data_IF_334470290171
#
_entry.id   IF_334470290171
#
_cell.length_a   1.000
_cell.length_b   1.000
_cell.length_c   1.000
_cell.angle_alpha   90.00
_cell.angle_beta   90.00
_cell.angle_gamma   90.00
#
_symmetry.space_group_name_H-M   'P 1'
#
loop_
_entity.id
_entity.type
_entity.pdbx_description
1 polymer ?
#
# COMPACT_ATOMS: atom_id res chain seq x y z
N UNK A 1 32.80 3.64 -14.94
CA UNK A 1 31.28 3.56 -15.14
C UNK A 1 30.19 3.53 -14.57
N UNK A 2 29.16 4.32 -14.08
CA UNK A 2 28.20 3.61 -13.48
C UNK A 2 27.15 2.26 -14.00
N UNK A 3 26.90 1.36 -13.47
CA UNK A 3 26.44 0.28 -13.76
C UNK A 3 24.65 0.43 -13.97
N UNK A 4 24.72 1.35 -15.42
CA UNK A 4 22.54 1.64 -14.91
C UNK A 4 22.10 0.90 -16.11
N UNK A 5 20.55 0.02 -15.57
CA UNK A 5 20.14 -0.43 -16.35
C UNK A 5 19.35 0.55 -17.16
N UNK A 6 19.74 0.65 -18.11
CA UNK A 6 18.82 1.58 -19.86
C UNK A 6 17.53 0.94 -20.17
N UNK A 7 16.74 1.54 -20.05
CA UNK A 7 15.43 1.33 -20.43
C UNK A 7 14.49 2.43 -21.17
N UNK A 8 14.20 1.82 -22.31
CA UNK A 8 13.68 2.41 -23.46
C UNK A 8 12.22 1.54 -24.08
N UNK A 9 11.33 2.78 -23.73
CA UNK A 9 9.72 2.69 -23.69
C UNK A 9 9.99 3.38 -24.84
N UNK A 10 8.60 2.51 -26.05
CA UNK A 10 7.94 2.97 -26.81
C UNK A 10 6.36 2.91 -26.43
N UNK A 11 5.78 3.69 -26.37
CA UNK A 11 4.55 3.26 -25.69
C UNK A 11 3.70 4.23 -27.07
N UNK A 12 2.69 2.89 -27.08
CA UNK A 12 1.66 3.30 -28.44
C UNK A 12 0.74 2.75 -27.78
N UNK A 13 -0.55 3.42 -27.92
CA UNK A 13 -2.01 3.19 -27.35
C UNK A 13 -2.41 1.55 -26.93
N UNK A 14 -1.74 0.82 -27.65
CA UNK A 14 -2.28 -0.59 -26.85
C UNK A 14 -0.84 -1.52 -26.84
N UNK A 15 0.26 -1.44 -27.39
CA UNK A 15 1.29 -2.13 -27.63
C UNK A 15 2.65 -0.89 -27.01
N UNK A 16 3.15 -1.38 -25.63
CA UNK A 16 4.86 -0.93 -25.71
C UNK A 16 5.61 -1.51 -26.33
N UNK A 17 6.32 -1.13 -27.28
CA UNK A 17 7.42 -2.09 -27.86
C UNK A 17 8.53 -1.71 -26.74
N UNK A 18 9.66 -1.87 -26.60
CA UNK A 18 10.51 -1.81 -25.28
C UNK A 18 11.66 -2.71 -25.86
N UNK A 19 13.14 -1.99 -25.41
CA UNK A 19 14.24 -2.29 -25.27
C UNK A 19 15.03 -2.06 -23.94
N UNK A 20 15.52 -2.87 -23.26
CA UNK A 20 16.33 -3.32 -22.00
C UNK A 20 17.62 -3.23 -22.22
N UNK A 21 18.84 -2.48 -21.63
CA UNK A 21 19.74 -3.05 -21.63
C UNK A 21 20.57 -3.08 -20.81
N UNK A 22 20.78 -3.99 -20.28
CA UNK A 22 21.36 -4.94 -18.68
C UNK A 22 22.80 -4.77 -18.90
N UNK A 23 23.86 -4.28 -18.15
CA UNK A 23 25.23 -4.62 -17.82
C UNK A 23 25.10 -5.41 -16.40
N UNK A 24 25.26 -7.00 -16.13
CA UNK A 24 24.96 -7.53 -16.01
C UNK A 24 26.48 -8.39 -15.24
N UNK A 25 26.86 -8.44 -14.09
CA UNK A 25 27.88 -9.15 -13.24
C UNK A 25 27.58 -10.28 -13.23
N UNK A 26 28.58 -11.58 -13.31
CA UNK A 26 28.73 -12.98 -13.46
C UNK A 26 29.29 -12.50 -12.02
N UNK A 27 28.59 -14.25 -11.43
CA UNK A 27 28.97 -13.75 -9.99
C UNK A 27 29.79 -15.41 -9.52
N UNK A 28 29.27 -16.21 -10.53
CA UNK A 28 29.99 -17.76 -10.57
C UNK A 28 30.03 -18.01 -11.89
N UNK A 29 31.41 -18.59 -12.29
CA UNK A 29 31.68 -19.47 -13.39
C UNK A 29 31.19 -20.44 -13.54
N UNK A 30 30.40 -21.33 -13.17
CA UNK A 30 29.60 -22.20 -13.59
C UNK A 30 28.04 -22.49 -14.20
N UNK A 31 27.73 -21.40 -14.09
CA UNK A 31 26.64 -21.05 -14.82
C UNK A 31 26.56 -20.27 -16.31
N UNK A 32 26.12 -21.04 -17.43
CA UNK A 32 25.81 -20.74 -18.69
C UNK A 32 25.16 -19.99 -19.21
N UNK A 33 23.91 -19.72 -17.70
CA UNK A 33 22.90 -19.40 -18.30
C UNK A 33 22.35 -18.58 -17.38
N UNK A 34 21.54 -17.36 -18.03
CA UNK A 34 20.64 -16.13 -17.65
C UNK A 34 19.12 -15.98 -17.46
N UNK A 35 18.74 -16.38 -16.28
CA UNK A 35 17.12 -16.25 -16.20
C UNK A 35 16.88 -15.30 -15.60
N UNK A 36 15.86 -14.60 -16.46
CA UNK A 36 15.39 -13.39 -16.11
C UNK A 36 13.52 -13.76 -15.88
N UNK A 37 12.93 -13.06 -14.94
CA UNK A 37 11.48 -12.93 -14.76
C UNK A 37 10.78 -11.88 -15.63
N UNK A 38 10.00 -13.03 -16.68
CA UNK A 38 8.82 -12.35 -17.55
C UNK A 38 7.56 -12.67 -16.99
N UNK A 39 6.37 -12.07 -17.71
CA UNK A 39 5.11 -11.95 -17.68
C UNK A 39 4.89 -11.93 -18.35
N UNK A 40 4.03 -12.42 -19.76
CA UNK A 40 3.49 -12.27 -20.89
C UNK A 40 4.22 -11.16 -21.69
N UNK A 41 5.26 -11.76 -21.88
CA UNK A 41 6.25 -10.61 -22.91
C UNK A 41 6.55 -11.63 -24.05
N UNK A 42 6.36 -11.11 -25.30
CA UNK A 42 6.31 -11.60 -26.88
C UNK A 42 7.46 -10.86 -27.00
N UNK A 43 8.17 -11.63 -28.50
CA UNK A 43 9.54 -10.83 -28.90
C UNK A 43 10.52 -11.13 -28.46
N UNK A 44 11.05 -12.33 -27.59
CA UNK A 44 12.24 -11.95 -26.96
C UNK A 44 13.70 -12.11 -27.86
N UNK A 45 14.33 -10.74 -28.22
CA UNK A 45 15.52 -11.14 -28.71
C UNK A 45 16.64 -10.33 -28.00
N UNK A 46 17.19 -11.54 -27.28
CA UNK A 46 18.75 -11.22 -26.56
C UNK A 46 19.94 -11.25 -27.71
N UNK A 47 20.03 -9.84 -27.83
CA UNK A 47 21.56 -9.36 -29.11
C UNK A 47 22.71 -9.24 -27.64
N UNK A 48 23.63 -10.70 -27.61
CA UNK A 48 24.66 -10.31 -27.11
C UNK A 48 25.85 -9.51 -27.86
N UNK A 49 26.31 -8.09 -27.01
CA UNK A 49 26.75 -7.61 -27.53
C UNK A 49 28.26 -7.96 -27.68
N UNK A 50 28.75 -8.69 -28.42
CA UNK A 50 29.90 -9.34 -28.97
C UNK A 50 31.36 -8.37 -28.07
N UNK A 51 31.68 -8.20 -27.04
CA UNK A 51 32.64 -7.25 -26.04
C UNK A 51 32.92 -8.49 -24.85
N UNK A 52 33.60 -9.44 -24.64
CA UNK A 52 33.91 -10.16 -23.63
C UNK A 52 35.19 -9.76 -23.29
N UNK A 53 35.19 -9.16 -22.15
CA UNK A 53 36.22 -8.61 -21.83
C UNK A 53 36.92 -9.97 -20.35
N UNK A 54 37.86 -9.56 -20.68
CA UNK A 54 38.53 -11.35 -20.06
C UNK A 54 37.89 -11.12 -17.91
N UNK A 55 37.40 -10.46 -18.04
CA UNK A 55 36.75 -10.12 -16.34
C UNK A 55 35.10 -9.64 -16.13
N UNK A 56 34.70 -11.18 -16.22
CA UNK A 56 33.47 -11.13 -15.26
C UNK A 56 32.10 -10.08 -15.54
N UNK A 57 31.77 -9.51 -16.47
CA UNK A 57 30.48 -8.60 -16.88
C UNK A 57 30.21 -9.18 -18.25
N UNK A 58 28.42 -9.15 -18.46
CA UNK A 58 27.95 -9.23 -19.74
C UNK A 58 27.26 -8.37 -20.02
N UNK A 59 27.33 -7.37 -21.14
CA UNK A 59 26.36 -6.63 -21.66
C UNK A 59 24.82 -7.38 -22.43
N UNK A 60 24.17 -7.60 -21.92
CA UNK A 60 22.91 -7.86 -22.72
C UNK A 60 21.84 -6.92 -23.18
N UNK A 61 21.93 -6.65 -24.25
CA UNK A 61 20.21 -5.96 -24.95
C UNK A 61 19.43 -6.77 -24.86
N UNK A 62 18.00 -6.42 -24.65
CA UNK A 62 16.67 -7.13 -24.69
C UNK A 62 16.04 -6.71 -25.52
N UNK A 63 15.93 -6.84 -27.08
CA UNK A 63 14.57 -6.20 -27.33
C UNK A 63 13.19 -7.17 -26.87
N UNK A 64 12.12 -6.62 -26.39
CA UNK A 64 10.74 -7.46 -25.70
C UNK A 64 9.75 -6.65 -26.30
N UNK A 65 8.22 -6.94 -26.51
CA UNK A 65 6.95 -6.21 -26.46
C UNK A 65 6.22 -6.66 -25.54
N UNK A 66 5.73 -6.17 -24.41
CA UNK A 66 4.76 -6.32 -23.65
C UNK A 66 3.12 -6.49 -23.26
N UNK A 67 2.61 -7.43 -23.51
CA UNK A 67 1.25 -7.65 -24.13
C UNK A 67 0.69 -7.61 -22.22
N UNK A 68 -0.82 -7.37 -22.12
CA UNK A 68 -1.72 -8.01 -21.07
C UNK A 68 -0.82 -7.68 -19.79
N UNK A 69 -0.81 -6.52 -19.36
CA UNK A 69 0.35 -5.89 -18.32
C UNK A 69 -0.27 -5.84 -17.35
N UNK A 70 -0.58 -6.77 -16.00
CA UNK A 70 -1.04 -6.46 -14.68
C UNK A 70 -0.51 -5.05 -13.44
N UNK A 71 0.99 -4.75 -13.88
CA UNK A 71 1.47 -3.91 -13.58
C UNK A 71 1.65 -2.51 -14.28
N UNK A 72 0.45 -2.63 -15.37
CA UNK A 72 0.22 -1.46 -16.30
C UNK A 72 -1.39 -0.66 -15.95
N UNK A 73 -1.57 0.21 -15.52
CA UNK A 73 -2.85 0.50 -15.84
C UNK A 73 -3.38 2.03 -16.91
N UNK A 74 -4.28 1.63 -17.81
CA UNK A 74 -4.25 2.15 -19.03
C UNK A 74 -5.68 3.34 -18.79
N UNK A 75 -6.04 4.18 -18.69
CA UNK A 75 -6.93 5.17 -18.40
C UNK A 75 -7.52 5.71 -19.69
N UNK A 76 -8.60 5.73 -20.22
CA UNK A 76 -9.34 6.81 -21.04
C UNK A 76 -9.60 7.72 -20.62
N UNK A 77 -9.25 8.69 -21.74
CA UNK A 77 -9.59 10.11 -21.65
C UNK A 77 -10.90 10.65 -20.47
N UNK A 78 -12.03 9.99 -20.70
CA UNK A 78 -13.62 9.52 -19.92
C UNK A 78 -12.79 9.41 -18.49
N UNK A 79 -11.75 8.44 -17.79
CA UNK A 79 -11.85 8.17 -16.62
C UNK A 79 -10.47 8.72 -16.19
N UNK A 80 -9.98 10.52 -16.74
CA UNK A 80 -9.52 11.11 -16.20
C UNK A 80 -10.30 12.47 -15.39
N UNK A 81 -9.79 12.76 -14.58
CA UNK A 81 -10.15 14.11 -14.01
C UNK A 81 -10.39 14.76 -15.45
N UNK A 82 -9.60 15.60 -16.12
CA UNK A 82 -10.15 16.45 -16.95
C UNK A 82 -11.01 15.95 -18.66
N UNK A 83 -11.42 14.63 -18.49
CA UNK A 83 -11.99 14.07 -20.03
C UNK A 83 -11.07 14.29 -20.67
N UNK A 84 -9.95 14.78 -21.09
CA UNK A 84 -9.54 15.61 -22.02
C UNK A 84 -8.52 14.40 -22.83
N UNK A 85 -7.72 13.84 -21.63
CA UNK A 85 -6.31 13.12 -22.46
C UNK A 85 -6.22 11.30 -21.35
N UNK A 86 -5.74 10.75 -22.16
CA UNK A 86 -5.27 9.56 -21.59
C UNK A 86 -4.72 9.45 -20.32
N UNK A 87 -4.36 8.29 -19.91
CA UNK A 87 -3.39 8.43 -18.28
C UNK A 87 -3.00 7.40 -18.16
N UNK A 88 -1.40 6.83 -18.24
CA UNK A 88 -1.32 5.70 -17.50
C UNK A 88 -0.20 5.66 -16.30
N UNK A 89 -0.31 4.98 -15.68
CA UNK A 89 0.30 4.41 -14.35
C UNK A 89 0.99 3.27 -14.20
N UNK A 90 1.88 2.88 -13.34
CA UNK A 90 2.25 1.21 -13.50
C UNK A 90 2.43 0.98 -11.89
N UNK A 91 2.37 -0.37 -11.43
CA UNK A 91 2.19 -0.62 -10.25
C UNK A 91 3.04 -1.30 -10.27
N UNK A 92 3.93 -1.69 -9.31
CA UNK A 92 5.15 -2.86 -9.76
C UNK A 92 5.84 -4.00 -8.50
N UNK A 93 5.11 -3.69 -7.44
CA UNK A 93 5.02 -4.50 -6.08
C UNK A 93 3.94 -5.19 -6.01
N UNK A 94 3.98 -7.00 -5.45
CA UNK A 94 4.93 -6.78 -5.10
C UNK A 94 5.99 -7.70 -5.95
N UNK A 95 5.62 -8.32 -7.34
CA UNK A 95 6.20 -9.21 -8.49
C UNK A 95 5.32 -8.80 -9.63
N UNK A 96 5.24 -7.16 -10.15
CA UNK A 96 4.71 -6.79 -11.52
C UNK A 96 5.62 -5.80 -12.33
N UNK A 97 6.67 -5.75 -11.71
CA UNK A 97 7.67 -5.28 -12.93
C UNK A 97 8.07 -6.00 -13.99
N UNK A 98 8.39 -7.10 -13.68
CA UNK A 98 8.04 -8.46 -14.59
C UNK A 98 7.16 -8.38 -16.06
N UNK A 99 6.14 -7.55 -15.56
CA UNK A 99 5.29 -7.73 -16.44
C UNK A 99 5.47 -6.30 -17.79
N UNK A 100 6.36 -5.76 -17.09
CA UNK A 100 6.57 -4.57 -17.89
C UNK A 100 7.76 -4.26 -18.67
N UNK A 101 8.74 -5.32 -17.89
CA UNK A 101 9.94 -4.93 -18.44
C UNK A 101 11.07 -6.76 -17.69
N UNK A 102 11.42 -7.55 -18.89
CA UNK A 102 12.74 -8.84 -18.28
C UNK A 102 13.85 -7.98 -17.41
N UNK A 103 13.26 -8.72 -15.57
CA UNK A 103 14.52 -8.43 -14.65
C UNK A 103 14.26 -9.68 -13.51
N UNK A 104 15.33 -9.07 -13.24
CA UNK A 104 15.26 -10.00 -11.54
C UNK A 104 14.45 -9.03 -11.07
N UNK A 105 12.92 -9.94 -11.02
CA UNK A 105 12.17 -9.29 -10.00
C UNK A 105 12.16 -9.37 -8.91
N UNK A 106 12.83 -9.09 -7.95
CA UNK A 106 13.11 -9.49 -6.44
C UNK A 106 13.68 -8.49 -5.82
N UNK A 107 13.35 -8.28 -4.72
CA UNK A 107 13.51 -7.06 -3.71
C UNK A 107 15.69 -7.50 -3.30
N UNK A 108 15.93 -8.63 -3.15
CA UNK A 108 17.10 -8.94 -3.01
C UNK A 108 18.54 -8.19 -3.76
N UNK A 109 17.78 -7.99 -5.62
CA UNK A 109 18.46 -7.14 -6.17
C UNK A 109 17.99 -5.72 -6.79
N UNK A 110 19.36 -5.05 -6.42
CA UNK A 110 19.41 -3.29 -6.25
C UNK A 110 19.76 -2.84 -7.28
N UNK A 111 19.39 -2.08 -8.06
CA UNK A 111 20.18 -1.35 -9.67
C UNK A 111 19.89 -0.12 -9.60
N UNK A 112 20.77 0.58 -9.92
CA UNK A 112 20.44 2.12 -10.88
C UNK A 112 19.96 2.09 -12.38
N UNK A 113 18.71 2.92 -12.25
CA UNK A 113 18.47 2.87 -13.76
C UNK A 113 18.54 4.35 -14.09
N UNK A 114 18.08 4.46 -15.42
CA UNK A 114 17.96 5.47 -16.12
C UNK A 114 16.67 5.01 -17.59
N UNK A 115 15.79 6.10 -17.62
CA UNK A 115 14.43 5.42 -19.12
C UNK A 115 14.69 6.88 -19.53
N UNK A 116 14.41 6.04 -20.72
CA UNK A 116 13.74 6.58 -22.36
C UNK A 116 12.66 6.25 -22.77
N UNK A 117 11.43 7.40 -22.59
CA UNK A 117 10.40 7.42 -22.44
C UNK A 117 9.70 8.00 -23.72
N UNK A 118 9.59 6.74 -25.16
CA UNK A 118 8.90 7.60 -26.40
C UNK A 118 7.27 7.43 -26.30
N UNK A 119 6.83 8.71 -26.73
CA UNK A 119 5.16 8.08 -26.96
C UNK A 119 4.72 8.54 -27.61
N UNK A 120 4.08 7.69 -28.61
CA UNK A 120 3.58 7.71 -30.19
C UNK A 120 2.30 8.36 -30.21
N UNK A 121 1.84 9.27 -29.18
CA UNK A 121 0.74 9.72 -29.83
C UNK A 121 0.74 11.19 -30.34
N UNK A 122 -0.50 11.80 -31.06
CA UNK A 122 -0.52 13.47 -31.39
C UNK A 122 -0.25 14.15 -30.39
N UNK A 123 -0.30 13.42 -28.70
CA UNK A 123 -0.75 14.29 -27.82
C UNK A 123 0.59 15.22 -27.46
N UNK A 124 0.71 16.47 -27.70
CA UNK A 124 1.95 17.35 -27.15
C UNK A 124 2.35 17.15 -26.06
N UNK A 125 1.58 16.81 -24.77
CA UNK A 125 1.70 17.17 -23.64
C UNK A 125 1.39 15.49 -22.86
N UNK A 126 2.50 14.61 -23.09
CA UNK A 126 2.92 13.25 -22.21
C UNK A 126 3.61 14.00 -21.09
N UNK A 127 3.41 13.34 -20.18
CA UNK A 127 4.32 13.99 -18.44
C UNK A 127 4.92 12.70 -18.18
N UNK A 128 5.94 12.39 -18.27
CA UNK A 128 6.78 11.34 -17.61
C UNK A 128 7.07 11.58 -16.20
N UNK A 129 6.19 11.00 -15.20
CA UNK A 129 7.31 11.35 -13.30
C UNK A 129 7.83 9.31 -13.18
N UNK A 130 9.13 9.77 -13.21
CA UNK A 130 10.00 9.17 -12.72
C UNK A 130 10.29 9.40 -10.85
N UNK A 131 9.60 8.72 -10.08
CA UNK A 131 10.13 9.26 -8.72
C UNK A 131 11.65 9.30 -8.62
N UNK A 132 12.21 9.99 -7.86
CA UNK A 132 14.17 9.58 -8.11
C UNK A 132 14.21 10.17 -6.61
N UNK A 133 15.12 9.27 -6.08
CA UNK A 133 15.76 9.77 -4.86
C UNK A 133 17.17 10.59 -5.02
N UNK A 134 17.38 11.58 -5.44
CA UNK A 134 18.37 12.30 -5.28
C UNK A 134 19.37 13.03 -6.56
N UNK A 135 20.12 14.31 -5.92
CA UNK A 135 20.72 15.53 -7.37
C UNK A 135 22.37 14.55 -7.39
N UNK A 136 22.60 13.98 -9.06
CA UNK A 136 23.75 14.62 -9.73
C UNK A 136 23.94 13.85 -10.82
N UNK A 137 23.50 15.15 -11.89
CA UNK A 137 23.71 14.85 -13.37
C UNK A 137 22.36 13.55 -14.12
N UNK A 138 21.59 14.59 -14.52
CA UNK A 138 21.36 14.36 -16.34
C UNK A 138 19.61 14.44 -16.51
N UNK A 139 19.44 15.30 -17.32
CA UNK A 139 18.16 16.27 -17.37
C UNK A 139 16.76 14.89 -17.16
N UNK A 140 15.78 15.94 -16.19
CA UNK A 140 14.38 15.90 -16.47
C UNK A 140 13.87 16.92 -16.12
N UNK A 141 13.23 17.41 -17.57
CA UNK A 141 12.24 18.94 -17.34
C UNK A 141 11.18 18.60 -16.56
N UNK A 142 11.01 19.86 -15.79
CA UNK A 142 9.50 19.88 -14.36
C UNK A 142 8.50 20.61 -15.03
N UNK A 143 7.89 19.67 -14.44
CA UNK A 143 5.94 20.54 -14.22
C UNK A 143 5.18 21.21 -15.21
N UNK A 144 4.31 21.15 -15.18
CA UNK A 144 2.82 22.03 -14.58
C UNK A 144 1.57 20.86 -14.38
N UNK A 145 0.82 21.25 -13.27
CA UNK A 145 -0.50 20.65 -12.68
C UNK A 145 -1.21 21.93 -13.17
N UNK A 146 -2.59 22.03 -13.13
CA UNK A 146 -3.05 23.54 -12.90
C UNK A 146 -3.15 24.23 -11.62
N UNK A 147 -2.56 25.04 -11.89
CA UNK A 147 -2.05 25.72 -10.59
C UNK A 147 -2.89 25.17 -8.64
N UNK A 148 -1.72 25.11 -8.15
CA UNK A 148 -1.53 25.83 -6.43
C UNK A 148 -0.49 24.97 -5.93
N UNK A 149 0.30 26.41 -5.68
CA UNK A 149 2.00 26.36 -5.49
C UNK A 149 2.36 25.81 -4.02
N UNK A 150 3.08 24.90 -4.39
CA UNK A 150 3.55 24.06 -3.40
C UNK A 150 5.15 24.22 -3.06
N UNK A 151 6.29 24.91 -2.43
CA UNK A 151 7.98 24.78 -2.37
C UNK A 151 7.74 23.68 -1.41
N UNK A 152 9.19 22.81 -2.30
CA UNK A 152 9.66 21.91 -1.97
C UNK A 152 9.41 21.10 -0.85
N UNK A 153 8.59 19.41 -0.91
CA UNK A 153 9.06 18.19 -0.37
C UNK A 153 9.20 17.70 -1.73
N UNK A 154 9.66 15.79 -1.08
CA UNK A 154 9.31 14.59 -2.09
C UNK A 154 8.12 14.72 -3.47
N UNK A 155 8.69 14.78 -4.82
CA UNK A 155 7.58 14.61 -5.50
C UNK A 155 7.03 14.00 -5.18
N UNK A 156 5.23 14.25 -4.57
CA UNK A 156 4.35 13.29 -4.58
C UNK A 156 3.38 13.45 -5.90
N UNK A 157 3.50 12.55 -6.42
CA UNK A 157 2.44 12.08 -7.16
C UNK A 157 0.97 12.17 -6.65
N UNK A 158 0.37 12.99 -7.32
CA UNK A 158 -1.20 12.72 -6.41
C UNK A 158 -1.81 11.72 -7.22
N UNK A 159 -1.55 10.79 -6.59
CA UNK A 159 -2.54 9.80 -7.13
C UNK A 159 -2.82 8.46 -5.76
N UNK A 160 -1.62 8.40 -5.06
CA UNK A 160 -1.06 7.77 -4.09
C UNK A 160 -1.70 8.39 -2.81
N UNK A 161 -1.35 9.42 -2.87
CA UNK A 161 -1.08 10.51 -1.46
C UNK A 161 -1.86 11.52 -1.32
N UNK A 162 -3.38 11.44 -1.62
CA UNK A 162 -4.37 12.37 -1.33
C UNK A 162 -5.78 11.39 -0.52
N UNK A 163 -5.00 11.51 0.71
CA UNK A 163 -6.21 11.17 1.75
C UNK A 163 -5.96 11.02 2.78
N UNK A 164 -3.97 11.29 3.35
CA UNK A 164 -3.88 11.46 4.87
C UNK A 164 -2.57 11.75 4.97
N UNK A 165 -2.40 13.09 4.62
CA UNK A 165 -0.53 13.52 5.21
C UNK A 165 -0.16 12.99 6.25
N UNK A 166 -1.34 13.22 7.58
CA UNK A 166 -1.16 12.76 8.98
C UNK A 166 -0.69 11.73 9.72
N UNK A 167 -1.74 11.03 9.02
CA UNK A 167 -2.08 8.97 9.40
C UNK A 167 -0.49 8.73 8.22
N UNK A 168 -0.91 8.43 7.24
CA UNK A 168 0.91 8.23 6.38
C UNK A 168 1.72 8.36 6.85
N UNK A 169 2.35 9.61 7.45
CA UNK A 169 3.89 9.70 8.11
C UNK A 169 3.59 9.34 9.20
N UNK A 170 2.62 8.61 10.44
CA UNK A 170 3.20 7.73 11.21
C UNK A 170 3.04 6.71 10.54
N UNK A 171 2.29 5.96 9.44
CA UNK A 171 2.14 4.77 8.73
C UNK A 171 3.03 4.28 7.82
N UNK A 172 3.90 5.77 7.33
CA UNK A 172 5.46 5.46 6.73
C UNK A 172 6.37 5.39 7.54
N UNK A 173 6.49 6.10 8.60
CA UNK A 173 7.15 5.54 10.06
C UNK A 173 7.04 3.99 10.47
N UNK A 174 6.19 3.66 10.54
CA UNK A 174 5.29 2.23 10.70
C UNK A 174 6.12 1.59 9.56
N UNK A 175 5.80 2.05 8.31
CA UNK A 175 6.33 1.07 7.09
C UNK A 175 7.78 1.12 7.06
N UNK A 176 8.08 2.01 7.62
CA UNK A 176 9.64 2.28 7.42
C UNK A 176 10.18 1.37 8.95
N UNK A 177 9.99 1.21 9.89
CA UNK A 177 10.13 0.11 11.34
C UNK A 177 9.64 -1.15 10.71
N UNK A 178 8.71 -1.05 10.15
CA UNK A 178 7.74 -2.34 9.53
C UNK A 178 8.68 -3.24 8.42
N UNK A 179 9.03 -2.43 7.73
CA UNK A 179 9.66 -3.17 5.82
C UNK A 179 11.26 -2.77 6.33
N UNK A 180 11.77 -2.77 7.81
CA UNK A 180 12.54 -3.06 8.31
C UNK A 180 13.18 -4.08 8.84
N UNK A 181 12.13 -4.90 8.72
CA UNK A 181 12.46 -6.34 9.53
C UNK A 181 10.54 -7.38 8.54
N UNK A 182 11.26 -7.56 7.50
CA UNK A 182 10.44 -8.33 6.88
C UNK A 182 9.92 -9.48 7.95
N UNK A 183 8.92 -9.49 8.12
CA UNK A 183 8.11 -10.50 9.29
C UNK A 183 7.43 -11.60 8.43
N UNK A 184 7.07 -11.44 7.29
CA UNK A 184 6.47 -12.49 6.34
C UNK A 184 7.11 -12.90 4.88
N UNK A 185 6.80 -14.05 5.24
CA UNK A 185 7.05 -14.37 3.10
C UNK A 185 6.28 -15.26 2.60
N UNK A 186 5.29 -15.23 1.62
CA UNK A 186 4.35 -15.97 1.21
C UNK A 186 4.90 -17.37 1.26
N UNK A 187 4.27 -18.87 1.16
CA UNK A 187 4.12 -19.71 1.35
C UNK A 187 4.44 -19.91 -0.26
N UNK A 188 5.60 -21.10 -0.40
CA UNK A 188 6.03 -21.46 -1.83
C UNK A 188 4.61 -21.50 -2.68
N UNK A 189 4.49 -20.92 -3.76
CA UNK A 189 3.51 -21.29 -4.86
C UNK A 189 2.12 -20.60 -4.82
N UNK A 190 2.15 -19.66 -3.46
CA UNK A 190 1.06 -18.67 -3.17
C UNK A 190 1.57 -17.33 -4.43
N UNK A 191 -0.07 -16.66 -4.81
CA UNK A 191 0.24 -15.26 -5.13
C UNK A 191 0.64 -14.24 -3.88
N UNK A 192 1.95 -13.24 -4.03
CA UNK A 192 1.88 -12.61 -2.94
C UNK A 192 1.04 -11.65 -2.69
N UNK A 193 -0.23 -11.25 -3.91
CA UNK A 193 -0.71 -10.19 -3.99
C UNK A 193 -1.88 -10.67 -3.05
N UNK A 194 -2.84 -11.88 -3.29
CA UNK A 194 -3.43 -12.87 -1.74
C UNK A 194 -2.82 -12.59 -0.19
N UNK A 195 -1.83 -12.59 -0.52
CA UNK A 195 -1.08 -11.94 1.35
C UNK A 195 -0.97 -10.92 1.51
N UNK A 196 -1.91 -9.73 0.63
CA UNK A 196 -1.76 -8.40 1.20
C UNK A 196 -2.67 -8.45 2.34
N UNK A 197 -1.87 -8.17 3.61
CA UNK A 197 -3.52 -7.81 4.53
C UNK A 197 -2.91 -6.83 5.72
N UNK A 198 -3.17 -6.62 6.98
CA UNK A 198 -2.14 -5.53 7.77
C UNK A 198 -1.47 -5.96 9.15
N UNK A 199 -1.37 -7.36 8.92
CA UNK A 199 -1.10 -8.12 9.85
C UNK A 199 0.71 -7.99 10.14
N UNK A 200 1.34 -7.64 8.69
CA UNK A 200 2.76 -7.58 8.88
C UNK A 200 3.15 -6.05 9.51
N UNK A 201 2.10 -5.40 9.16
CA UNK A 201 2.11 -3.86 9.46
C UNK A 201 2.21 -3.92 11.06
N UNK A 202 0.91 -4.37 11.56
CA UNK A 202 0.33 -4.35 13.28
C UNK A 202 0.98 -5.23 14.18
N UNK A 203 1.71 -6.50 13.74
CA UNK A 203 2.28 -7.30 14.35
C UNK A 203 3.95 -7.08 14.16
N UNK A 204 3.94 -6.09 13.08
CA UNK A 204 5.52 -5.73 12.86
C UNK A 204 6.00 -4.77 13.60
N UNK A 205 4.72 -3.93 13.71
CA UNK A 205 4.30 -2.35 14.78
C UNK A 205 4.96 -3.20 16.58
N UNK A 206 3.81 -4.44 16.99
CA UNK A 206 4.11 -5.04 18.20
C UNK A 206 5.88 -4.96 18.20
N UNK A 207 6.08 -6.24 17.46
CA UNK A 207 7.58 -6.77 17.52
C UNK A 207 8.29 -5.09 18.04
N UNK A 208 8.29 -4.10 16.80
CA UNK A 208 9.17 -3.16 17.29
C UNK A 208 9.28 -2.23 18.42
N UNK A 209 7.83 -1.97 18.50
CA UNK A 209 7.64 -1.55 19.95
C UNK A 209 8.39 -2.79 21.16
N UNK A 210 7.94 -4.13 21.02
CA UNK A 210 8.89 -4.88 22.09
C UNK A 210 10.15 -4.53 22.10
N UNK A 211 11.04 -4.50 20.87
CA UNK A 211 11.92 -4.29 21.03
C UNK A 211 12.73 -2.76 21.73
N UNK A 212 11.93 -1.96 21.63
CA UNK A 212 11.80 -0.77 22.26
C UNK A 212 11.37 -1.02 24.15
N UNK A 213 10.82 -1.86 24.23
CA UNK A 213 10.27 -1.66 25.62
C UNK A 213 11.52 -2.66 26.36
N UNK A 214 12.38 -3.35 25.74
CA UNK A 214 13.22 -4.73 26.02
C UNK A 214 14.43 -3.63 26.00
N UNK A 215 15.13 -2.54 25.70
CA UNK A 215 16.00 -1.68 25.54
C UNK A 215 15.37 -0.49 27.05
N UNK A 216 14.64 0.09 26.80
CA UNK A 216 13.57 0.65 27.84
C UNK A 216 14.19 1.93 27.90
N UNK A 217 14.95 2.60 27.09
CA UNK A 217 15.44 3.43 26.78
C UNK A 217 15.00 4.15 25.66
N UNK A 218 14.19 5.10 25.33
CA UNK A 218 13.67 5.71 23.73
C UNK A 218 14.72 6.27 22.71
N UNK A 219 16.05 6.87 23.52
CA UNK A 219 16.68 7.90 22.55
C UNK A 219 18.23 6.22 22.39
N UNK A 220 18.07 5.83 23.40
CA UNK A 220 19.25 4.31 22.54
C UNK A 220 18.43 3.82 21.67
N UNK A 221 17.06 3.88 21.61
CA UNK A 221 16.03 2.76 20.59
C UNK A 221 16.12 3.72 19.14
N UNK A 222 15.78 5.12 19.36
CA UNK A 222 16.14 5.55 18.70
C UNK A 222 17.25 5.92 17.93
N UNK A 223 18.53 6.01 18.12
CA UNK A 223 19.77 6.02 17.96
C UNK A 223 20.36 4.66 17.11
N UNK A 224 20.01 3.44 18.05
CA UNK A 224 19.95 2.38 16.64
C UNK A 224 19.42 2.19 15.84
N UNK A 225 17.83 2.59 15.50
CA UNK A 225 17.02 2.93 14.22
C UNK A 225 17.77 3.63 13.51
N UNK A 226 18.45 4.75 13.73
CA UNK A 226 19.33 5.58 12.85
C UNK A 226 20.51 4.90 12.54
N UNK A 227 21.15 4.21 13.31
CA UNK A 227 22.30 3.22 13.34
C UNK A 227 22.50 2.03 12.18
N UNK A 228 20.86 1.74 12.46
CA UNK A 228 20.63 0.47 11.43
C UNK A 228 20.57 1.20 9.80
N UNK A 229 19.74 2.23 9.75
CA UNK A 229 19.34 2.52 8.56
C UNK A 229 20.98 2.99 8.38
N UNK A 230 21.72 3.86 8.58
CA UNK A 230 22.70 4.44 7.82
C UNK A 230 23.55 3.01 7.39
N UNK A 231 23.72 2.24 8.32
CA UNK A 231 24.54 1.03 7.93
C UNK A 231 24.10 0.01 6.45
N UNK A 232 22.41 0.06 6.55
CA UNK A 232 21.94 -0.84 5.53
C UNK A 232 21.12 -0.01 4.85
N UNK A 233 21.77 1.05 4.05
CA UNK A 233 20.65 1.75 3.21
C UNK A 233 21.03 1.42 2.13
N UNK A 234 20.29 1.39 1.15
CA UNK A 234 21.36 0.68 -0.30
C UNK A 234 20.75 -0.62 -0.44
N UNK A 235 20.80 -1.63 0.82
CA UNK A 235 21.21 -2.79 1.14
C UNK A 235 20.03 -3.82 0.83
N UNK A 236 19.61 -4.78 1.07
CA UNK A 236 18.55 -5.92 1.37
C UNK A 236 18.98 -6.97 2.20
N UNK A 237 17.94 -6.64 3.24
CA UNK A 237 18.23 -7.68 4.79
C UNK A 237 17.23 -8.55 5.23
N UNK A 238 17.63 -9.50 5.77
CA UNK A 238 16.65 -10.21 6.53
C UNK A 238 16.42 -9.83 7.69
N UNK A 239 15.15 -10.40 8.36
CA UNK A 239 15.02 -10.09 9.98
C UNK A 239 16.33 -10.23 11.01
N UNK A 240 16.39 -11.32 10.60
CA UNK A 240 18.27 -11.53 11.45
C UNK A 240 18.88 -10.89 11.51
N UNK A 241 19.43 -10.81 10.49
CA UNK A 241 20.56 -9.40 10.31
C UNK A 241 20.08 -8.37 11.12
N UNK A 242 19.11 -7.51 11.36
CA UNK A 242 18.41 -6.93 12.32
C UNK A 242 18.95 -6.93 13.29
N UNK A 243 18.41 -8.60 14.32
CA UNK A 243 18.38 -8.69 15.19
C UNK A 243 20.26 -9.07 15.29
N UNK A 244 20.96 -9.37 15.00
CA UNK A 244 22.11 -9.73 15.35
C UNK A 244 22.58 -8.48 15.17
N UNK A 245 22.36 -7.37 14.36
CA UNK A 245 23.02 -5.61 14.49
C UNK A 245 22.13 -4.75 15.78
N UNK A 246 22.00 -5.89 16.61
CA UNK A 246 21.30 -4.79 17.60
C UNK A 246 22.43 -4.78 18.81
N UNK A 247 23.21 -3.68 19.12
CA UNK A 247 24.59 -4.20 19.98
C UNK A 247 24.01 -3.78 21.46
N UNK A 248 22.40 -3.23 22.16
CA UNK A 248 21.97 -3.09 23.14
C UNK A 248 21.30 -4.74 23.63
N UNK A 249 20.70 -5.00 22.90
CA UNK A 249 20.09 -6.10 22.93
C UNK A 249 21.35 -7.62 23.01
N UNK A 250 22.82 -7.59 22.52
CA UNK A 250 23.66 -8.05 23.06
C UNK A 250 24.42 -7.90 24.06
N UNK A 251 24.44 -6.38 24.71
CA UNK A 251 25.07 -6.61 26.01
C UNK A 251 24.14 -7.08 26.91
N UNK A 252 22.64 -6.47 26.71
CA UNK A 252 21.59 -7.25 27.64
C UNK A 252 21.56 -8.84 27.88
N UNK A 253 22.28 -8.93 26.76
CA UNK A 253 22.70 -10.83 26.24
C UNK A 253 21.30 -11.27 26.20
N UNK A 254 20.39 -10.71 25.97
CA UNK A 254 18.59 -10.95 25.30
C UNK A 254 18.84 -12.46 24.51
N UNK A 255 19.66 -12.25 23.87
CA UNK A 255 19.31 -13.34 22.82
C UNK A 255 20.41 -15.09 23.28
N UNK A 256 20.74 -15.12 24.78
CA UNK A 256 20.97 -16.06 25.85
C UNK A 256 19.96 -16.27 26.58
N UNK A 257 19.07 -15.23 26.83
CA UNK A 257 17.75 -15.16 27.85
C UNK A 257 16.93 -16.21 27.05
N UNK A 258 17.13 -17.81 27.65
CA UNK A 258 15.72 -18.11 27.65
C UNK A 258 14.62 -18.41 28.81
N UNK A 259 14.37 -17.00 28.30
CA UNK A 259 12.74 -16.21 29.02
C UNK A 259 12.10 -16.99 28.39
N UNK A 260 11.10 -17.75 29.18
CA UNK A 260 9.65 -18.41 28.64
C UNK A 260 8.83 -17.29 28.02
N UNK A 261 9.43 -17.20 26.47
CA UNK A 261 8.10 -15.67 25.87
C UNK A 261 9.04 -15.00 25.14
N UNK A 262 10.57 -15.16 25.29
CA UNK A 262 11.60 -14.20 24.27
C UNK A 262 11.81 -15.33 22.75
N UNK A 263 11.21 -15.40 22.52
CA UNK A 263 11.37 -16.23 21.20
C UNK A 263 11.80 -15.25 19.65
N UNK A 264 12.29 -14.73 19.93
CA UNK A 264 12.20 -13.87 18.60
C UNK A 264 11.47 -14.94 17.10
N UNK A 265 11.90 -16.15 17.28
CA UNK A 265 11.44 -17.36 16.02
C UNK A 265 9.87 -17.09 15.89
N UNK A 266 9.17 -16.73 17.44
CA UNK A 266 7.87 -17.29 17.55
C UNK A 266 7.30 -15.94 16.70
N UNK A 267 7.80 -14.64 17.49
CA UNK A 267 7.12 -13.51 17.00
C UNK A 267 7.78 -13.45 15.16
N UNK A 268 8.26 -14.02 14.66
CA UNK A 268 8.35 -13.88 13.18
C UNK A 268 7.69 -15.02 12.56
N UNK A 269 8.02 -16.08 12.55
CA UNK A 269 7.55 -17.50 12.19
C UNK A 269 5.97 -17.80 12.43
N UNK A 270 5.63 -17.68 13.71
CA UNK A 270 4.42 -18.10 14.39
C UNK A 270 3.11 -17.83 14.18
N UNK A 271 2.19 -18.11 13.16
CA UNK A 271 0.66 -17.73 13.37
C UNK A 271 0.21 -17.12 14.51
N UNK A 272 -0.51 -16.09 14.38
CA UNK A 272 -1.87 -15.53 15.45
C UNK A 272 -1.28 -14.39 16.17
N UNK A 273 -1.95 -13.90 17.00
CA UNK A 273 -1.31 -12.70 18.20
C UNK A 273 -0.01 -12.35 18.31
N UNK A 274 0.36 -10.89 18.33
CA UNK A 274 1.48 -10.46 18.86
C UNK A 274 1.68 -10.79 20.06
N UNK A 275 3.38 -11.57 20.78
CA UNK A 275 3.39 -12.02 21.99
C UNK A 275 3.19 -10.75 23.12
N UNK A 276 3.84 -9.26 22.52
CA UNK A 276 3.76 -7.98 23.35
C UNK A 276 2.72 -7.22 22.61
N UNK A 277 1.72 -6.53 23.20
CA UNK A 277 1.19 -5.29 22.75
C UNK A 277 1.41 -4.20 23.54
N UNK A 278 1.79 -2.94 22.59
CA UNK A 278 2.36 -1.24 23.19
C UNK A 278 0.86 -1.34 24.27
N UNK A 279 1.70 -0.25 25.71
CA UNK A 279 0.55 0.22 26.14
C UNK A 279 -0.22 1.79 24.92
N UNK A 280 -1.31 1.22 24.97
CA UNK A 280 -2.01 2.03 23.82
C UNK A 280 -3.03 3.02 24.71
N UNK A 281 -2.71 2.87 26.25
CA UNK A 281 -3.57 3.46 27.41
C UNK A 281 -3.70 4.94 26.92
N UNK A 282 -3.02 6.06 26.78
CA UNK A 282 -2.98 7.07 26.29
C UNK A 282 -4.25 7.60 25.00
N UNK A 283 -4.32 6.55 24.23
CA UNK A 283 -5.61 6.47 23.40
C UNK A 283 -6.52 6.15 23.78
N UNK A 284 -7.06 5.61 24.94
CA UNK A 284 -8.49 5.41 25.52
C UNK A 284 -9.06 6.59 25.98
N UNK A 285 -8.34 7.64 26.57
CA UNK A 285 -9.44 8.51 26.68
C UNK A 285 -9.62 9.35 25.64
N UNK A 286 -9.62 8.93 24.33
CA UNK A 286 -9.59 10.08 23.13
C UNK A 286 -10.66 9.24 22.37
N UNK A 287 -10.59 7.99 22.79
CA UNK A 287 -11.78 6.94 21.87
C UNK A 287 -12.50 6.84 22.68
N UNK A 288 -12.52 6.37 23.91
CA UNK A 288 -13.78 6.11 24.73
C UNK A 288 -15.30 6.83 24.43
N UNK A 289 -15.14 8.21 24.22
CA UNK A 289 -16.23 9.14 23.93
C UNK A 289 -17.09 8.43 22.56
N UNK A 290 -16.23 7.86 22.19
CA UNK A 290 -16.76 7.48 20.25
C UNK A 290 -17.33 6.13 21.10
N UNK A 291 -16.93 5.00 21.88
CA UNK A 291 -17.47 3.67 22.55
C UNK A 291 -18.75 4.30 22.89
N UNK A 292 -18.71 5.39 24.43
CA UNK A 292 -19.93 5.41 24.85
C UNK A 292 -20.88 6.07 24.10
N UNK A 293 -21.21 6.89 22.62
CA UNK A 293 -21.62 7.41 22.16
C UNK A 293 -22.28 6.32 20.72
N UNK A 294 -21.48 5.15 20.98
CA UNK A 294 -21.84 4.21 19.74
C UNK A 294 -22.77 3.24 20.68
N UNK A 295 -22.98 2.83 22.10
CA UNK A 295 -23.44 2.26 22.70
C UNK A 295 -25.07 2.91 22.56
N UNK A 296 -25.20 4.14 22.87
CA UNK A 296 -26.51 4.95 22.50
C UNK A 296 -27.29 4.99 21.63
N UNK A 297 -26.25 4.78 20.73
CA UNK A 297 -26.90 4.39 18.96
C UNK A 297 -27.58 3.01 19.27
N UNK A 298 -27.28 2.39 19.83
CA UNK A 298 -27.38 0.84 19.30
C UNK A 298 -28.60 0.29 20.23
N UNK A 299 -29.05 1.00 20.98
CA UNK A 299 -30.11 0.38 22.50
C UNK A 299 -31.44 0.78 21.23
N UNK A 300 -32.74 0.20 21.78
CA UNK A 300 -34.24 0.40 21.07
C UNK A 300 -34.50 1.79 21.55
N UNK A 301 -35.26 3.09 21.52
CA UNK A 301 -35.65 3.90 21.92
C UNK A 301 -34.78 4.92 22.10
N UNK A 302 -34.27 5.24 21.45
CA UNK A 302 -33.15 6.20 21.69
C UNK A 302 -33.43 7.60 22.71
N UNK A 303 -32.51 7.81 23.31
CA UNK A 303 -32.46 8.55 24.48
C UNK A 303 -31.12 10.09 23.62
N UNK A 304 -32.04 10.52 23.16
CA UNK A 304 -31.93 12.01 21.66
C UNK A 304 -31.35 12.74 22.63
N UNK A 305 -31.36 13.28 24.55
CA UNK A 305 -31.62 14.18 24.98
C UNK A 305 -29.55 13.56 25.55
N UNK A 306 -29.59 12.74 25.83
CA UNK A 306 -28.12 12.21 26.10
C UNK A 306 -26.96 11.91 25.04
N UNK A 307 -27.61 11.68 23.73
CA UNK A 307 -26.95 11.55 22.31
C UNK A 307 -26.24 12.91 21.99
N UNK A 308 -27.05 14.02 22.51
CA UNK A 308 -26.62 15.23 22.21
C UNK A 308 -25.58 15.88 23.07
N UNK A 309 -25.42 15.53 24.35
CA UNK A 309 -24.30 15.89 25.28
C UNK A 309 -22.68 15.29 24.32
N UNK A 310 -22.48 14.44 23.44
CA UNK A 310 -21.16 14.66 22.85
C UNK A 310 -20.91 15.25 21.68
N UNK A 311 -20.71 16.32 21.43
CA UNK A 311 -20.60 17.11 20.27
C UNK A 311 -19.91 16.46 19.22
N UNK A 312 -19.48 15.21 18.44
CA UNK A 312 -19.14 15.09 17.29
C UNK A 312 -18.29 15.81 16.69
N UNK A 313 -18.75 17.18 15.88
CA UNK A 313 -18.25 17.77 15.38
C UNK A 313 -17.14 18.48 16.03
N UNK A 314 -16.57 18.74 16.73
CA UNK A 314 -15.41 18.63 17.76
C UNK A 314 -14.36 17.84 17.58
N UNK A 315 -14.48 16.19 16.88
CA UNK A 315 -13.71 15.95 17.21
C UNK A 315 -12.84 15.33 15.72
N UNK A 316 -11.64 15.21 15.75
CA UNK A 316 -10.36 14.65 14.91
C UNK A 316 -11.46 13.59 14.35
N UNK A 317 -10.71 13.82 13.03
CA UNK A 317 -11.19 12.89 12.08
C UNK A 317 -11.04 11.39 12.24
N UNK A 318 -9.87 11.17 13.12
CA UNK A 318 -9.52 9.63 13.60
C UNK A 318 -11.32 9.22 14.67
N UNK A 319 -11.24 10.22 15.42
CA UNK A 319 -12.21 10.00 16.25
C UNK A 319 -13.63 9.87 15.76
N UNK A 320 -13.71 10.19 14.76
CA UNK A 320 -15.08 10.04 14.46
C UNK A 320 -15.07 8.85 13.53
N UNK A 321 -13.79 8.04 12.43
CA UNK A 321 -13.23 7.33 12.62
C UNK A 321 -14.10 5.89 13.02
N UNK A 322 -13.29 6.07 14.08
CA UNK A 322 -13.39 4.91 15.39
C UNK A 322 -14.57 4.62 15.59
N UNK A 323 -16.01 5.88 15.71
CA UNK A 323 -16.95 5.90 16.15
C UNK A 323 -17.54 5.09 15.08
N UNK A 324 -17.91 5.13 13.93
CA UNK A 324 -18.21 4.43 12.84
C UNK A 324 -18.10 3.66 12.94
N UNK A 325 -16.97 2.89 13.34
CA UNK A 325 -16.33 1.48 13.43
C UNK A 325 -17.30 0.42 14.37
N UNK A 326 -17.14 1.69 15.66
CA UNK A 326 -18.41 0.71 16.60
C UNK A 326 -19.30 0.71 15.63
N UNK A 327 -20.22 1.70 15.60
CA UNK A 327 -21.50 1.59 14.68
C UNK A 327 -20.95 0.31 14.24
N UNK A 328 -20.32 0.15 13.09
CA UNK A 328 -20.26 -1.21 11.91
C UNK A 328 -20.06 -1.91 12.58
N UNK A 329 -19.68 -2.67 13.86
CA UNK A 329 -19.34 -3.65 14.80
C UNK A 329 -21.03 -3.90 15.62
N UNK A 330 -21.52 -2.84 15.65
CA UNK A 330 -23.23 -2.71 16.31
C UNK A 330 -24.20 -2.95 15.11
N UNK A 331 -23.71 -3.35 14.34
CA UNK A 331 -24.81 -3.36 12.91
C UNK A 331 -25.32 -4.66 12.67
N UNK A 332 -26.70 -4.50 12.66
CA UNK A 332 -27.42 -4.11 11.97
C UNK A 332 -28.22 -3.32 13.65
N UNK A 333 -28.52 -1.81 13.27
CA UNK A 333 -29.20 -1.16 14.53
C UNK A 333 -30.47 -1.46 14.64
N UNK A 334 -31.73 -1.24 15.66
CA UNK A 334 -32.60 -0.83 15.58
C UNK A 334 -33.42 0.02 14.15
N UNK A 335 -34.47 -0.99 13.93
CA UNK A 335 -35.30 0.71 13.09
C UNK A 335 -35.17 1.91 13.25
N UNK A 336 -35.05 2.59 12.24
CA UNK A 336 -35.19 4.20 12.86
C UNK A 336 -33.70 4.90 12.81
N UNK A 337 -33.29 4.30 13.52
CA UNK A 337 -31.55 4.39 13.91
C UNK A 337 -30.81 5.28 13.28
N UNK A 338 -30.83 4.47 12.19
CA UNK A 338 -29.64 5.21 10.72
C UNK A 338 -30.47 6.33 10.42
N UNK A 339 -31.64 6.22 9.98
CA UNK A 339 -32.74 7.99 9.66
C UNK A 339 -32.40 8.75 10.56
N UNK A 340 -32.09 8.67 12.13
CA UNK A 340 -31.73 9.54 12.89
C UNK A 340 -30.63 9.86 13.23
N UNK A 341 -29.29 8.82 12.84
CA UNK A 341 -28.20 9.23 12.32
C UNK A 341 -27.96 10.41 11.35
N UNK A 342 -28.52 9.84 9.85
CA UNK A 342 -28.57 10.51 8.97
C UNK A 342 -28.82 12.00 9.50
N UNK A 343 -29.59 12.74 9.97
CA UNK A 343 -30.63 13.53 10.30
C UNK A 343 -29.41 14.56 11.59
N UNK A 344 -29.07 13.81 12.69
CA UNK A 344 -28.08 14.32 13.86
C UNK A 344 -26.31 14.54 12.97
N UNK A 345 -26.18 13.91 11.83
CA UNK A 345 -24.49 13.89 11.39
C UNK A 345 -24.77 13.82 9.83
N UNK A 346 -25.37 15.29 9.33
CA UNK A 346 -25.03 15.52 7.94
C UNK A 346 -23.29 15.70 7.31
N UNK A 347 -22.44 16.24 8.32
CA UNK A 347 -21.30 16.56 8.16
C UNK A 347 -20.43 15.38 7.70
N UNK A 348 -21.07 13.93 8.56
CA UNK A 348 -20.36 12.73 7.67
C UNK A 348 -21.09 12.03 6.91
N UNK A 349 -22.35 12.33 6.85
CA UNK A 349 -23.01 11.83 5.76
C UNK A 349 -22.51 12.81 4.11
N UNK A 350 -22.64 14.11 4.21
CA UNK A 350 -22.35 14.89 2.83
C UNK A 350 -20.63 15.15 2.66
N UNK A 351 -20.17 14.16 3.81
CA UNK A 351 -18.06 13.82 4.00
C UNK A 351 -17.81 13.70 2.46
N UNK A 352 -16.86 14.84 1.39
CA UNK A 352 -15.49 14.26 0.94
C UNK A 352 -14.57 13.40 1.30
N UNK A 353 -14.54 13.19 2.54
CA UNK A 353 -13.12 12.14 3.46
C UNK A 353 -13.63 10.79 2.75
N UNK A 354 -12.78 10.32 2.77
CA UNK A 354 -12.82 8.92 2.25
C UNK A 354 -12.93 7.96 2.88
N UNK A 355 -12.79 7.80 4.13
CA UNK A 355 -13.12 6.85 5.11
C UNK A 355 -14.11 7.08 6.04
N UNK A 356 -14.81 8.20 5.84
CA UNK A 356 -15.78 8.59 6.71
C UNK A 356 -16.87 8.03 5.70
N UNK A 357 -16.59 8.10 4.42
CA UNK A 357 -17.91 7.91 3.11
C UNK A 357 -17.50 5.97 3.31
N UNK A 358 -16.38 5.25 3.03
CA UNK A 358 -16.16 4.09 3.28
C UNK A 358 -16.97 4.04 4.78
N UNK A 359 -16.74 3.90 5.75
CA UNK A 359 -17.25 3.37 7.35
C UNK A 359 -19.20 3.77 6.85
N UNK A 360 -19.20 4.90 6.33
CA UNK A 360 -20.86 5.16 6.12
C UNK A 360 -21.50 4.85 4.90
N UNK A 361 -21.09 3.67 3.80
CA UNK A 361 -21.31 2.91 2.76
C UNK A 361 -21.85 1.70 3.49
N UNK A 362 -20.64 0.83 4.73
CA UNK A 362 -20.59 0.23 5.18
C UNK A 362 -21.23 -0.13 6.20
N UNK A 363 -22.01 0.54 6.83
CA UNK A 363 -23.43 1.16 8.06
C UNK A 363 -24.33 1.02 7.11
N UNK A 364 -24.66 1.82 5.61
CA UNK A 364 -25.69 1.58 4.95
C UNK A 364 -25.78 0.03 4.57
N UNK A 365 -24.71 -0.51 4.03
CA UNK A 365 -25.27 -2.12 3.40
C UNK A 365 -25.60 -2.78 4.67
N UNK A 366 -24.55 -2.97 5.83
CA UNK A 366 -24.95 -3.83 6.74
C UNK A 366 -26.23 -3.60 7.55
N UNK A 367 -26.84 -2.38 7.52
CA UNK A 367 -28.27 -1.82 8.21
C UNK A 367 -29.48 -2.09 6.62
N UNK A 368 -28.91 -2.66 5.82
CA UNK A 368 -29.92 -2.87 4.33
C UNK A 368 -31.15 -1.51 4.51
N UNK A 369 -30.14 0.27 4.64
CA UNK A 369 -30.78 0.96 4.38
C UNK A 369 -30.72 2.11 2.88
N UNK A 370 -32.08 1.36 2.22
CA UNK A 370 -32.08 1.86 1.06
C UNK A 370 -32.07 2.89 0.62
N UNK A 371 -32.76 4.11 1.22
CA UNK A 371 -32.12 5.59 1.13
C UNK A 371 -30.75 6.04 0.75
N UNK A 372 -29.99 5.21 1.60
CA UNK A 372 -28.24 5.16 1.18
C UNK A 372 -27.53 4.85 0.38
N UNK A 373 -28.53 3.87 -0.74
CA UNK A 373 -28.03 3.21 -1.79
C UNK A 373 -27.23 4.36 -2.95
N UNK A 374 -27.68 5.21 -3.00
CA UNK A 374 -27.18 6.49 -4.02
C UNK A 374 -26.31 6.47 -3.84
N UNK A 375 -25.31 7.15 -1.99
CA UNK A 375 -24.74 7.25 -1.27
C UNK A 375 -23.41 6.84 -1.52
N UNK A 376 -23.48 5.26 -1.52
CA UNK A 376 -22.84 4.23 -1.76
C UNK A 376 -22.41 3.68 -2.85
N UNK A 377 -23.62 4.13 -3.77
CA UNK A 377 -23.15 3.54 -5.45
C UNK A 377 -21.81 4.94 -5.80
N UNK A 378 -22.24 5.66 -5.27
CA UNK A 378 -21.14 7.39 -5.86
C UNK A 378 -20.24 7.10 -5.70
N UNK A 379 -19.96 6.65 -4.06
CA UNK A 379 -18.87 6.27 -3.71
C UNK A 379 -17.72 5.05 -4.17
N UNK A 380 -18.42 3.83 -4.57
CA UNK A 380 -17.99 2.90 -5.03
C UNK A 380 -17.72 3.30 -6.91
N UNK A 381 -17.87 4.14 -7.12
CA UNK A 381 -17.99 4.59 -8.62
C UNK A 381 -16.77 5.42 -9.02
N UNK A 382 -16.66 6.45 -7.79
CA UNK A 382 -15.67 7.58 -7.88
C UNK A 382 -14.26 7.16 -7.09
N UNK A 383 -14.02 5.72 -7.00
CA UNK A 383 -12.57 5.45 -6.49
C UNK A 383 -12.68 3.99 -6.60
N UNK A 384 -11.06 3.38 -6.92
CA UNK A 384 -10.88 2.10 -7.15
C UNK A 384 -10.10 1.53 -6.55
N UNK A 385 -9.25 2.25 -4.97
CA UNK A 385 -8.86 1.30 -4.22
C UNK A 385 -9.34 0.31 -3.25
N UNK A 386 -8.88 -0.96 -3.50
CA UNK A 386 -9.49 -1.80 -3.10
C UNK A 386 -9.27 -2.02 -1.12
N UNK A 387 -8.54 -1.25 -0.62
CA UNK A 387 -8.77 -0.66 0.75
C UNK A 387 -10.13 -0.18 0.77
N UNK A 388 -10.66 0.49 -0.08
CA UNK A 388 -12.02 1.48 -0.03
C UNK A 388 -13.46 0.57 -0.60
N UNK A 389 -13.01 -0.55 -1.62
CA UNK A 389 -14.22 -1.09 -2.57
C UNK A 389 -14.26 -2.02 -1.96
N UNK A 390 -13.53 -3.25 -1.54
CA UNK A 390 -13.41 -4.59 -0.96
C UNK A 390 -14.38 -5.02 0.40
N UNK A 391 -14.36 -3.69 1.38
CA UNK A 391 -15.04 -3.71 2.80
C UNK A 391 -16.70 -3.98 2.43
N UNK A 392 -16.42 -2.34 1.32
CA UNK A 392 -18.16 -2.10 0.98
C UNK A 392 -18.63 -3.47 0.00
N UNK A 393 -18.05 -4.15 -0.51
CA UNK A 393 -18.64 -5.19 -1.84
C UNK A 393 -18.75 -6.68 -1.04
N UNK A 394 -18.28 -6.72 0.21
CA UNK A 394 -18.26 -7.92 1.35
C UNK A 394 -19.34 -7.37 1.99
N UNK A 395 -19.58 -6.09 2.50
CA UNK A 395 -21.15 -6.07 2.97
C UNK A 395 -22.00 -6.40 2.25
N UNK A 396 -22.32 -5.86 0.98
CA UNK A 396 -23.19 -5.97 -0.09
C UNK A 396 -23.35 -6.97 -0.57
N UNK A 397 -22.12 -8.40 -0.53
CA UNK A 397 -22.20 -9.78 -0.91
C UNK A 397 -22.78 -10.58 0.16
N UNK A 398 -22.39 -10.16 1.62
CA UNK A 398 -23.33 -10.89 2.68
C UNK A 398 -24.73 -10.49 3.16
N UNK A 399 -25.08 -9.35 2.33
CA UNK A 399 -26.37 -8.50 3.06
C UNK A 399 -27.41 -9.82 1.60
N UNK A 400 -28.81 -9.26 1.83
CA UNK A 400 -29.80 -9.60 1.16
C UNK A 400 -29.71 -9.66 -0.42
N UNK A 401 -30.36 -10.21 -0.85
CA UNK A 401 -30.75 -10.26 -2.58
C UNK A 401 -30.75 -9.12 -2.96
N UNK A 402 -31.28 -8.04 -2.27
CA UNK A 402 -31.46 -7.16 -2.83
C UNK A 402 -30.19 -6.09 -3.07
N UNK A 403 -29.37 -6.40 -2.25
CA UNK A 403 -28.27 -5.59 -2.37
C UNK A 403 -27.24 -6.40 -2.76
N UNK A 404 -27.12 -7.31 -2.88
CA UNK A 404 -26.11 -8.42 -3.91
C UNK A 404 -26.69 -7.73 -5.33
N UNK A 405 -27.90 -7.39 -6.06
CA UNK A 405 -28.46 -6.90 -7.09
C UNK A 405 -27.41 -5.51 -7.10
N UNK A 406 -27.21 -4.57 -6.35
CA UNK A 406 -26.46 -3.08 -6.23
C UNK A 406 -24.72 -3.48 -6.95
N UNK A 407 -24.47 -4.90 -7.07
CA UNK A 407 -23.24 -5.01 -7.63
C UNK A 407 -23.12 -5.17 -9.03
N UNK A 408 -22.24 -4.27 -9.20
CA UNK A 408 -21.61 -4.48 -11.24
C UNK A 408 -21.72 -5.64 -11.60
N UNK A 409 -22.81 -6.09 -12.94
CA UNK A 409 -22.17 -7.94 -12.99
C UNK A 409 -20.45 -8.08 -12.66
N UNK A 410 -20.11 -7.03 -13.67
CA UNK A 410 -17.99 -7.41 -14.05
C UNK A 410 -17.62 -7.95 -12.50
N UNK A 411 -18.05 -6.63 -11.25
CA UNK A 411 -17.57 -6.81 -9.69
C UNK A 411 -18.22 -8.31 -9.18
N UNK A 412 -19.23 -8.44 -9.41
CA UNK A 412 -19.71 -9.78 -8.89
C UNK A 412 -19.09 -11.05 -9.12
N UNK A 413 -18.82 -11.27 -10.19
CA UNK A 413 -17.33 -12.03 -10.57
C UNK A 413 -16.15 -11.90 -10.20
N UNK A 414 -15.80 -10.55 -10.13
CA UNK A 414 -14.22 -10.59 -9.02
C UNK A 414 -14.59 -10.81 -7.89
N UNK A 415 -15.65 -10.57 -6.88
CA UNK A 415 -16.13 -10.46 -5.48
C UNK A 415 -16.19 -11.72 -5.20
N UNK A 416 -16.97 -12.51 -6.22
CA UNK A 416 -17.14 -14.27 -6.05
C UNK A 416 -15.73 -15.08 -6.19
N UNK A 417 -15.33 -14.91 -6.71
CA UNK A 417 -13.34 -15.20 -6.42
C UNK A 417 -12.80 -14.87 -5.68
N UNK A 418 -12.86 -13.86 -4.98
CA UNK A 418 -12.27 -12.78 -3.28
C UNK A 418 -13.19 -14.04 -2.46
N UNK A 419 -13.96 -14.16 -2.57
CA UNK A 419 -14.79 -14.83 -1.35
C UNK A 419 -15.00 -16.33 -1.16
N UNK A 420 -14.60 -16.87 -2.56
CA UNK A 420 -14.96 -18.66 -2.42
C UNK A 420 -13.38 -18.39 -1.92
#
# INVERSE_FOLDING_TARGET
MEKSLKLHFDLAEDVTTSSSFQELKRIQNSQSELLLDIFILQQIKCVPSGHYSTTTYLDNKIHYVAFDRPGVCWLEPEQTAEKAKPYIFSQGQAVLNRSFFPCFDTLAVKSTYSASVKVNCSLADVIVLFSRPDKKRTRFNLVITPAQKLEYAYNCLIWIENTLQFLKLFEWCLIKATNVICIFSPPSGVDPDDTYNDMPYEKGFCFVSYLAHLVGDQCCFDAFLKAYIDKFKFCSVMAEDALEYFPELKKKGVHKIEVKGLEFDSCLNVPGWPLYLPDLSAGQSLMKPAEQLSELWAVEGLDMASIMKTNIQAWKTYQAIYFLEKIIEKSPLPRGNIEKQEEQYPHIVKSNNAELRLRWAQIIAKNQHQPGYQHMRSFLICQGKQMYTLPVYRALWNGSEETRSLLHVNVRNYVKKIIA
#
